data_IF_331813159216
#
_entry.id   IF_331813159216
#
_cell.length_a   1.000
_cell.length_b   1.000
_cell.length_c   1.000
_cell.angle_alpha   90.00
_cell.angle_beta   90.00
_cell.angle_gamma   90.00
#
_symmetry.space_group_name_H-M   'P 1'
#
loop_
_entity.id
_entity.type
_entity.pdbx_description
1 polymer ?
#
# COMPACT_ATOMS: atom_id res chain seq x y z
N UNK A 1 28.61 39.85 0.28
CA UNK A 1 27.97 39.43 1.38
C UNK A 1 26.93 38.14 1.09
N UNK A 2 26.78 36.85 2.00
CA UNK A 2 25.81 36.21 1.26
C UNK A 2 24.28 36.27 1.72
N UNK A 3 23.43 35.94 1.19
CA UNK A 3 21.90 36.34 0.76
C UNK A 3 21.67 35.84 1.92
N UNK A 4 21.26 36.31 3.24
CA UNK A 4 20.33 35.59 4.62
C UNK A 4 18.83 34.64 3.99
N UNK A 5 18.32 35.55 3.40
CA UNK A 5 16.94 34.91 3.01
C UNK A 5 17.15 33.98 2.23
N UNK A 6 18.05 33.87 1.41
CA UNK A 6 17.80 32.83 0.31
C UNK A 6 18.33 31.67 1.13
N UNK A 7 19.57 31.84 1.84
CA UNK A 7 20.03 30.64 2.69
C UNK A 7 18.77 30.19 3.75
N UNK A 8 17.74 31.04 4.19
CA UNK A 8 16.99 30.05 5.19
C UNK A 8 15.73 29.45 4.25
N UNK A 9 15.72 29.89 3.40
CA UNK A 9 14.72 29.54 2.06
C UNK A 9 15.23 28.08 1.88
N UNK A 10 16.61 27.70 1.34
CA UNK A 10 16.96 26.75 1.46
C UNK A 10 17.04 26.05 2.60
N UNK A 11 17.18 25.99 3.09
CA UNK A 11 17.91 25.17 5.04
C UNK A 11 16.37 25.14 5.68
N UNK A 12 15.16 25.85 5.01
CA UNK A 12 13.89 25.33 5.52
C UNK A 12 13.31 23.94 4.29
N UNK A 13 13.81 24.19 3.03
CA UNK A 13 13.57 23.23 2.10
C UNK A 13 14.23 21.97 2.24
N UNK A 14 15.41 22.04 2.67
CA UNK A 14 16.44 20.75 3.21
C UNK A 14 15.62 20.35 4.06
N UNK A 15 15.39 20.95 5.39
CA UNK A 15 15.18 20.12 6.51
C UNK A 15 13.62 19.99 6.03
N UNK A 16 12.68 20.35 5.51
CA UNK A 16 11.74 19.77 4.72
C UNK A 16 11.71 18.43 4.10
N UNK A 17 12.46 18.10 3.06
CA UNK A 17 13.02 17.23 2.38
C UNK A 17 13.24 16.02 3.11
N UNK A 18 14.40 16.18 3.75
CA UNK A 18 14.95 15.15 4.60
C UNK A 18 13.94 14.08 5.32
N UNK A 19 13.14 15.33 5.80
CA UNK A 19 11.94 14.51 7.24
C UNK A 19 11.28 13.57 6.30
N UNK A 20 10.64 14.44 5.14
CA UNK A 20 10.07 13.45 4.43
C UNK A 20 10.38 12.53 3.46
N UNK A 21 11.68 12.27 3.29
CA UNK A 21 12.30 11.55 2.69
C UNK A 21 12.68 9.78 4.10
N UNK A 22 12.53 10.80 4.87
CA UNK A 22 12.94 9.92 5.86
C UNK A 22 11.83 8.80 6.36
N UNK A 23 10.79 9.36 6.08
CA UNK A 23 9.02 8.90 6.59
C UNK A 23 8.74 8.42 5.65
N UNK A 24 8.77 8.59 4.62
CA UNK A 24 8.44 7.70 3.41
C UNK A 24 9.24 6.57 3.02
N UNK A 25 10.37 6.67 3.20
CA UNK A 25 11.23 5.30 3.61
C UNK A 25 10.79 4.55 4.96
N UNK A 26 10.08 4.96 5.51
CA UNK A 26 9.78 3.80 6.98
C UNK A 26 8.49 3.07 6.57
N UNK A 27 7.59 4.06 6.07
CA UNK A 27 6.35 3.57 4.95
C UNK A 27 6.57 2.67 4.20
N UNK A 28 8.04 2.65 3.33
CA UNK A 28 7.83 2.07 2.14
C UNK A 28 8.62 0.31 2.34
N UNK A 29 9.35 0.48 3.95
CA UNK A 29 9.80 -0.75 4.03
C UNK A 29 8.25 -1.33 4.74
N UNK A 30 7.75 -0.63 5.51
CA UNK A 30 6.33 -1.12 6.28
C UNK A 30 5.50 -1.86 5.34
N UNK A 31 5.53 -1.13 3.73
CA UNK A 31 4.50 -1.86 2.73
C UNK A 31 5.08 -2.94 2.33
N UNK A 32 6.45 -3.01 1.81
CA UNK A 32 7.29 -4.12 1.72
C UNK A 32 7.04 -5.27 2.27
N UNK A 33 7.21 -5.00 3.67
CA UNK A 33 7.32 -6.64 4.56
C UNK A 33 5.68 -6.93 4.51
N UNK A 34 4.55 -5.94 4.36
CA UNK A 34 3.10 -6.12 4.01
C UNK A 34 2.46 -7.20 2.78
N UNK A 35 3.78 -7.05 2.29
CA UNK A 35 3.70 -7.70 0.48
C UNK A 35 3.38 -9.46 0.31
N UNK A 36 3.96 -10.00 1.52
CA UNK A 36 4.10 -11.41 1.61
C UNK A 36 2.57 -12.26 1.82
N UNK A 37 1.61 -10.90 2.98
CA UNK A 37 1.09 -11.27 4.06
C UNK A 37 -0.26 -10.73 2.77
N UNK A 38 -0.25 -9.66 2.07
CA UNK A 38 -0.92 -9.41 1.07
C UNK A 38 -1.60 -10.99 0.08
N UNK A 39 0.12 -10.90 -1.01
CA UNK A 39 0.06 -12.25 -1.69
C UNK A 39 -0.58 -13.32 -0.95
N UNK A 40 -0.49 -13.86 0.02
CA UNK A 40 -1.14 -15.32 0.55
C UNK A 40 -2.52 -14.65 0.58
N UNK A 41 -3.26 -13.22 0.66
CA UNK A 41 -4.69 -13.55 0.67
C UNK A 41 -4.87 -13.65 -0.98
N UNK A 42 -4.16 -12.75 -1.61
CA UNK A 42 -4.21 -12.44 -2.97
C UNK A 42 -4.55 -14.21 -3.62
N UNK A 43 -3.71 -14.92 -3.32
CA UNK A 43 -3.80 -16.54 -3.66
C UNK A 43 -4.89 -16.98 -2.66
N UNK A 44 -5.60 -16.87 -1.47
CA UNK A 44 -6.86 -17.66 -1.47
C UNK A 44 -7.66 -16.80 -1.74
N UNK A 45 -7.86 -15.48 -2.16
CA UNK A 45 -9.14 -15.21 -3.16
C UNK A 45 -9.35 -15.67 -4.38
N UNK A 46 -7.90 -15.87 -5.34
CA UNK A 46 -8.38 -16.24 -6.16
C UNK A 46 -8.37 -18.31 -6.50
N UNK A 47 -9.00 -18.66 -5.21
CA UNK A 47 -8.41 -20.16 -4.99
C UNK A 47 -9.63 -21.01 -4.71
N UNK A 48 -9.85 -22.48 -5.45
CA UNK A 48 -11.30 -22.60 -4.75
C UNK A 48 -11.21 -23.22 -3.77
N UNK A 49 -9.99 -22.81 -3.23
CA UNK A 49 -10.66 -23.51 -1.55
C UNK A 49 -11.82 -22.19 -0.64
N UNK A 50 -11.10 -20.68 -1.06
CA UNK A 50 -11.95 -19.49 -1.13
C UNK A 50 -13.73 -19.99 -1.36
N UNK A 51 -13.85 -20.58 -2.86
CA UNK A 51 -15.14 -20.68 -3.59
C UNK A 51 -15.67 -21.71 -2.16
N UNK A 52 -15.13 -22.48 -1.99
CA UNK A 52 -15.69 -23.21 -1.18
C UNK A 52 -16.15 -22.94 0.40
N UNK A 53 -15.24 -22.19 0.92
CA UNK A 53 -15.44 -21.89 2.09
C UNK A 53 -16.81 -20.36 2.00
N UNK A 54 -16.62 -19.74 0.70
CA UNK A 54 -17.91 -18.87 0.75
C UNK A 54 -19.17 -19.49 0.68
N UNK A 55 -19.27 -20.83 0.04
CA UNK A 55 -20.26 -21.71 -0.03
C UNK A 55 -20.64 -22.43 1.52
N UNK A 56 -19.53 -22.03 2.33
CA UNK A 56 -20.16 -22.63 3.58
C UNK A 56 -20.28 -21.12 4.28
N UNK A 57 -19.94 -20.59 4.25
CA UNK A 57 -20.22 -18.75 4.47
C UNK A 57 -22.02 -18.65 4.11
N UNK A 58 -22.09 -18.80 3.25
CA UNK A 58 -23.70 -19.28 2.51
C UNK A 58 -24.40 -19.72 3.26
N UNK A 59 -24.02 -21.03 3.26
CA UNK A 59 -24.89 -22.07 4.35
C UNK A 59 -25.20 -21.72 5.86
N UNK A 60 -24.26 -20.71 6.08
CA UNK A 60 -24.76 -20.52 7.74
C UNK A 60 -23.77 -21.42 8.62
N UNK A 61 -22.42 -22.00 8.11
CA UNK A 61 -21.96 -22.92 8.60
C UNK A 61 -20.78 -22.21 9.43
N UNK A 62 -20.56 -20.97 9.15
CA UNK A 62 -19.27 -20.17 10.00
C UNK A 62 -20.29 -19.25 11.08
N UNK A 63 -19.65 -19.45 12.44
CA UNK A 63 -19.38 -18.82 13.42
C UNK A 63 -20.08 -17.67 13.19
N UNK A 64 -21.54 -16.68 13.34
CA UNK A 64 -21.28 -15.49 12.96
C UNK A 64 -20.82 -14.22 13.79
N UNK A 65 -19.74 -14.87 14.98
CA UNK A 65 -19.26 -13.81 15.45
C UNK A 65 -17.69 -13.78 14.47
N UNK A 66 -17.67 -14.63 13.69
CA UNK A 66 -16.11 -14.30 12.80
C UNK A 66 -16.54 -13.62 11.99
N UNK A 67 -15.34 -12.71 11.98
CA UNK A 67 -15.70 -11.51 10.62
C UNK A 67 -15.37 -12.14 9.08
N UNK A 68 -16.40 -11.82 8.05
CA UNK A 68 -16.60 -12.88 7.23
C UNK A 68 -16.39 -11.53 5.84
N UNK A 69 -15.76 -10.36 6.39
CA UNK A 69 -15.08 -9.30 5.58
C UNK A 69 -14.39 -9.75 4.02
N UNK A 70 -13.80 -10.66 3.81
CA UNK A 70 -13.46 -11.12 2.69
C UNK A 70 -13.80 -12.25 2.00
N UNK A 71 -15.63 -12.62 2.42
CA UNK A 71 -16.30 -12.52 1.44
C UNK A 71 -17.29 -11.88 0.79
N UNK A 72 -16.95 -10.49 1.17
CA UNK A 72 -17.54 -9.43 0.69
C UNK A 72 -16.88 -9.69 -1.16
N UNK A 73 -18.19 -8.94 -1.79
CA UNK A 73 -17.37 -8.47 -3.04
C UNK A 73 -16.85 -7.72 -3.51
N UNK A 74 -16.50 -6.88 -2.82
CA UNK A 74 -15.49 -5.80 -3.48
C UNK A 74 -14.35 -5.53 -2.10
N UNK A 75 -14.70 -5.95 -0.79
CA UNK A 75 -12.61 -5.28 -0.37
C UNK A 75 -11.99 -6.40 -0.19
N UNK A 76 -12.03 -7.48 -0.85
CA UNK A 76 -10.52 -8.08 -1.21
C UNK A 76 -10.48 -7.52 -2.93
N UNK A 77 -11.17 -7.70 -3.66
CA UNK A 77 -10.72 -6.67 -5.06
C UNK A 77 -10.70 -5.61 -4.88
N UNK A 78 -10.97 -4.48 -3.88
CA UNK A 78 -10.61 -3.18 -4.02
C UNK A 78 -9.19 -2.87 -3.28
N UNK A 79 -8.99 -3.70 -2.42
CA UNK A 79 -7.64 -4.15 -1.71
C UNK A 79 -6.21 -4.35 -3.13
N UNK A 80 -7.15 -5.75 -3.84
CA UNK A 80 -5.91 -5.83 -4.75
C UNK A 80 -5.73 -4.76 -5.82
N UNK A 81 -6.73 -4.03 -6.38
CA UNK A 81 -6.73 -2.80 -7.06
C UNK A 81 -5.80 -1.53 -6.55
N UNK A 82 -6.29 -1.05 -5.47
CA UNK A 82 -5.28 -0.09 -4.59
C UNK A 82 -3.88 -1.05 -4.50
N UNK A 83 -3.79 -1.86 -4.28
CA UNK A 83 -2.10 -2.32 -4.25
C UNK A 83 -1.45 -1.88 -5.48
N UNK A 84 -2.22 -2.56 -6.47
CA UNK A 84 -1.96 -2.49 -7.92
C UNK A 84 -1.26 -1.13 -8.51
N UNK A 85 -2.22 -0.06 -8.44
CA UNK A 85 -2.50 1.46 -8.52
C UNK A 85 -1.40 2.17 -8.05
N UNK A 86 -1.18 1.77 -6.41
CA UNK A 86 0.04 2.34 -5.74
C UNK A 86 1.04 2.08 -6.44
N UNK A 87 1.52 0.38 -6.85
CA UNK A 87 2.58 0.07 -7.61
C UNK A 87 2.93 1.11 -9.16
N UNK A 88 2.34 1.60 -9.30
CA UNK A 88 1.94 2.09 -10.97
C UNK A 88 2.60 3.33 -10.33
N UNK A 89 2.15 4.14 -9.60
CA UNK A 89 2.58 5.55 -9.04
C UNK A 89 3.61 5.68 -8.64
N UNK A 90 4.31 4.75 -7.13
CA UNK A 90 5.51 4.78 -7.20
C UNK A 90 6.82 4.12 -8.66
N UNK A 91 6.47 3.81 -10.01
CA UNK A 91 6.87 3.91 -10.61
C UNK A 91 7.01 4.71 -11.40
N UNK A 92 5.73 5.35 -11.68
CA UNK A 92 5.39 6.97 -12.66
C UNK A 92 6.86 7.93 -11.91
N UNK A 93 6.62 7.79 -10.04
CA UNK A 93 7.42 9.43 -9.00
C UNK A 93 8.77 8.70 -9.55
N UNK A 94 9.18 7.14 -8.89
CA UNK A 94 10.52 7.21 -9.36
C UNK A 94 11.08 7.00 -10.86
N UNK A 95 10.94 6.98 -11.84
CA UNK A 95 10.92 7.47 -13.12
C UNK A 95 11.07 8.65 -13.48
N UNK A 96 9.79 9.39 -12.66
CA UNK A 96 10.19 11.02 -12.76
C UNK A 96 11.36 11.61 -11.84
N UNK A 97 11.66 11.02 -10.86
CA UNK A 97 13.03 11.21 -9.88
C UNK A 97 14.59 11.04 -10.77
N UNK A 98 14.08 9.97 -11.19
CA UNK A 98 15.18 9.61 -11.99
C UNK A 98 15.95 10.34 -13.24
N UNK A 99 14.64 10.58 -14.25
CA UNK A 99 15.01 11.63 -15.10
C UNK A 99 15.28 13.13 -14.84
N UNK A 100 14.89 13.49 -14.30
CA UNK A 100 14.94 15.23 -13.24
C UNK A 100 16.31 15.28 -12.44
N UNK A 101 17.12 14.21 -12.40
CA UNK A 101 18.70 14.24 -11.63
C UNK A 101 19.69 14.01 -12.41
#
# INVERSE_FOLDING_TARGET
MADINKIKEMEEILNKNTKEVEDFRKALEKFKNSQKDYKKLSDYYSSEEYMKDLEESNQGKIDPEISQGIFSEDLVYDLLGDNYYLAVDMLDLATEIIKNN
#
